data_IF_866433132419
#
_entry.id   IF_866433132419
#
_cell.length_a   1.000
_cell.length_b   1.000
_cell.length_c   1.000
_cell.angle_alpha   90.00
_cell.angle_beta   90.00
_cell.angle_gamma   90.00
#
_symmetry.space_group_name_H-M   'P 1'
#
loop_
_entity.id
_entity.type
_entity.pdbx_description
1 polymer ?
#
# COMPACT_ATOMS: atom_id res chain seq x y z
N UNK A 1 -25.41 -10.12 -9.17
CA UNK A 1 -23.75 -10.08 -9.15
C UNK A 1 -22.85 -10.93 -10.51
N UNK A 2 -22.47 -10.41 -11.76
CA UNK A 2 -21.61 -10.65 -12.75
C UNK A 2 -20.16 -11.14 -11.64
N UNK A 3 -20.05 -12.88 -11.90
CA UNK A 3 -19.35 -12.89 -11.47
C UNK A 3 -17.56 -12.89 -12.75
N UNK A 4 -16.79 -12.29 -11.79
CA UNK A 4 -15.36 -11.93 -12.82
C UNK A 4 -14.97 -12.67 -13.45
N UNK A 5 -14.90 -12.55 -15.15
CA UNK A 5 -13.86 -14.00 -15.79
C UNK A 5 -12.74 -13.94 -15.20
N UNK A 6 -11.69 -15.20 -15.73
CA UNK A 6 -10.65 -15.32 -15.30
C UNK A 6 -9.75 -14.03 -15.97
N UNK A 7 -10.24 -13.80 -17.21
CA UNK A 7 -9.24 -12.43 -18.04
C UNK A 7 -9.75 -10.99 -17.75
N UNK A 8 -11.09 -10.93 -17.41
CA UNK A 8 -10.90 -9.43 -16.55
C UNK A 8 -10.17 -9.33 -15.00
N UNK A 9 -9.68 -10.66 -14.28
CA UNK A 9 -9.20 -10.47 -13.09
C UNK A 9 -7.42 -10.19 -13.74
N UNK A 10 -6.67 -10.81 -14.53
CA UNK A 10 -5.42 -11.04 -14.95
C UNK A 10 -5.51 -9.66 -16.01
N UNK A 11 -6.01 -8.59 -16.58
CA UNK A 11 -5.81 -7.96 -16.90
C UNK A 11 -6.03 -6.64 -15.98
N UNK A 12 -6.54 -6.94 -14.80
CA UNK A 12 -6.56 -5.78 -13.35
C UNK A 12 -5.15 -5.69 -12.42
N UNK A 13 -4.66 -7.07 -12.58
CA UNK A 13 -3.31 -7.84 -11.71
C UNK A 13 -2.06 -6.97 -12.79
N UNK A 14 -2.39 -7.13 -14.11
CA UNK A 14 -1.02 -6.63 -15.28
C UNK A 14 -1.52 -4.93 -15.11
N UNK A 15 -2.43 -4.77 -14.78
CA UNK A 15 -2.45 -2.84 -14.76
C UNK A 15 -2.03 -2.75 -13.42
N UNK A 16 -2.06 -3.20 -12.54
CA UNK A 16 -1.66 -2.24 -11.19
C UNK A 16 -0.48 -3.00 -10.61
N UNK A 17 0.49 -3.70 -11.23
CA UNK A 17 1.13 -4.64 -10.49
C UNK A 17 1.90 -5.80 -11.39
N UNK A 18 2.19 -4.54 -12.92
CA UNK A 18 2.98 -5.02 -14.21
C UNK A 18 4.17 -5.35 -14.16
N UNK A 19 5.01 -4.59 -13.24
CA UNK A 19 6.51 -4.68 -12.81
C UNK A 19 6.80 -6.20 -11.71
N UNK A 20 5.57 -6.78 -11.33
CA UNK A 20 5.97 -7.91 -10.17
C UNK A 20 5.84 -9.02 -11.50
N UNK A 21 6.94 -10.04 -11.14
CA UNK A 21 6.35 -11.58 -11.81
C UNK A 21 5.31 -11.75 -11.80
N UNK A 22 4.83 -12.37 -13.05
CA UNK A 22 3.65 -13.13 -13.05
C UNK A 22 2.94 -14.18 -12.21
N UNK A 23 3.85 -14.90 -11.79
CA UNK A 23 4.01 -15.89 -10.81
C UNK A 23 3.86 -15.20 -9.48
N UNK A 24 4.36 -14.30 -8.99
CA UNK A 24 4.27 -13.96 -8.07
C UNK A 24 2.33 -12.78 -7.98
N UNK A 25 2.52 -12.15 -8.91
CA UNK A 25 1.22 -10.98 -9.20
C UNK A 25 -0.28 -11.60 -8.92
N UNK A 26 -0.19 -12.78 -10.01
CA UNK A 26 -1.84 -13.39 -9.82
C UNK A 26 -1.73 -13.84 -8.01
N UNK A 27 -1.03 -13.89 -6.82
CA UNK A 27 -1.07 -14.39 -5.74
C UNK A 27 -1.54 -12.95 -4.84
N UNK A 28 -1.15 -11.73 -5.33
CA UNK A 28 -1.67 -10.50 -4.83
C UNK A 28 -2.89 -10.61 -4.51
N UNK A 29 -3.16 -10.53 -3.09
CA UNK A 29 -4.50 -10.26 -2.44
C UNK A 29 -4.95 -8.94 -3.01
N UNK A 30 -6.31 -8.37 -3.39
CA UNK A 30 -7.11 -6.71 -3.43
C UNK A 30 -8.27 -7.08 -3.51
N UNK A 31 -9.36 -6.45 -3.37
CA UNK A 31 -10.51 -6.35 -3.09
C UNK A 31 -10.84 -4.95 -3.85
N UNK A 32 -12.49 -5.26 -4.00
CA UNK A 32 -13.08 -3.71 -5.53
C UNK A 32 -12.81 -2.44 -4.95
N UNK A 33 -12.62 -2.58 -3.16
CA UNK A 33 -12.58 -0.83 -3.07
C UNK A 33 -11.15 -0.83 -3.15
N UNK A 34 -9.71 -1.46 -3.02
CA UNK A 34 -8.69 -1.47 -3.14
C UNK A 34 -8.58 -1.24 -4.68
N UNK A 35 -9.18 -1.82 -6.14
CA UNK A 35 -8.85 -1.73 -7.34
C UNK A 35 -8.75 -0.39 -7.82
N UNK A 36 -9.82 0.45 -6.61
CA UNK A 36 -9.83 2.02 -7.00
C UNK A 36 -9.15 2.72 -6.00
N UNK A 37 -8.45 2.29 -5.31
CA UNK A 37 -7.30 3.00 -4.24
C UNK A 37 -6.07 2.91 -4.02
N UNK A 38 -5.78 1.86 -4.77
CA UNK A 38 -4.21 1.10 -4.84
C UNK A 38 -3.14 1.99 -5.78
N UNK A 39 -2.03 2.65 -5.26
CA UNK A 39 -1.65 3.05 -6.23
C UNK A 39 -0.84 2.07 -7.41
N UNK A 40 -0.65 2.25 -8.81
CA UNK A 40 -0.23 1.35 -9.68
C UNK A 40 1.14 1.42 -9.61
N UNK A 41 1.70 0.27 -9.79
CA UNK A 41 3.30 -0.15 -9.31
C UNK A 41 4.59 1.05 -9.78
N UNK A 42 4.49 1.57 -11.50
CA UNK A 42 5.16 2.51 -12.13
C UNK A 42 4.97 3.87 -11.13
N UNK A 43 3.40 4.60 -10.89
CA UNK A 43 3.48 5.56 -9.90
C UNK A 43 3.73 5.44 -8.44
N UNK A 44 4.16 4.20 -8.30
CA UNK A 44 4.44 4.24 -6.64
C UNK A 44 5.75 4.03 -7.02
N UNK A 45 6.54 2.94 -7.99
CA UNK A 45 7.92 3.52 -7.80
C UNK A 45 8.29 4.74 -8.27
N UNK A 46 7.92 5.65 -9.04
CA UNK A 46 8.28 7.06 -9.19
C UNK A 46 7.93 8.10 -7.88
N UNK A 47 6.79 7.46 -7.12
CA UNK A 47 6.92 8.22 -5.63
C UNK A 47 7.85 7.97 -5.10
N UNK A 48 8.69 6.56 -5.12
CA UNK A 48 9.47 6.18 -3.87
C UNK A 48 10.82 6.77 -4.14
N UNK A 49 11.05 6.60 -5.80
CA UNK A 49 12.33 7.13 -6.64
C UNK A 49 12.61 8.75 -6.27
N UNK A 50 11.28 9.26 -6.19
CA UNK A 50 11.62 10.94 -5.85
C UNK A 50 11.84 11.02 -4.42
N UNK A 51 10.78 10.17 -3.42
CA UNK A 51 11.32 10.57 -1.68
C UNK A 51 12.84 10.38 -1.84
N UNK A 52 14.03 9.09 -2.46
CA UNK A 52 14.80 8.72 -2.16
C UNK A 52 16.23 9.62 -1.99
N UNK A 53 15.79 10.84 -3.22
CA UNK A 53 16.11 12.26 -3.43
C UNK A 53 16.70 13.10 -2.14
N UNK A 54 15.36 12.81 -1.86
CA UNK A 54 15.81 13.79 -0.06
C UNK A 54 15.67 12.68 1.25
N UNK A 55 15.25 11.86 1.17
CA UNK A 55 15.57 11.04 2.51
C UNK A 55 16.57 9.78 2.54
N UNK A 56 17.31 9.38 3.58
CA UNK A 56 18.22 8.24 3.38
C UNK A 56 17.33 6.85 3.75
N UNK A 57 18.21 5.63 2.93
CA UNK A 57 17.50 4.31 3.05
C UNK A 57 16.67 4.15 4.23
N UNK A 58 17.61 4.55 5.03
CA UNK A 58 17.44 4.07 6.42
C UNK A 58 16.14 4.88 7.29
N UNK A 59 15.68 5.84 6.77
CA UNK A 59 14.49 6.19 7.15
C UNK A 59 13.31 6.07 7.78
N UNK A 60 12.60 6.31 8.97
CA UNK A 60 11.57 5.64 9.09
C UNK A 60 10.62 6.35 8.23
N UNK A 61 10.15 5.15 7.24
CA UNK A 61 8.70 6.28 6.51
C UNK A 61 6.77 5.76 6.84
N UNK A 62 6.48 5.96 6.94
CA UNK A 62 4.80 5.29 7.36
C UNK A 62 4.42 5.94 6.31
N UNK A 63 3.21 4.68 5.21
CA UNK A 63 2.31 4.92 4.46
C UNK A 63 1.33 4.73 5.36
N UNK A 64 0.66 5.74 5.64
CA UNK A 64 -0.72 5.86 6.70
C UNK A 64 -1.95 5.47 6.22
N UNK A 65 -2.14 5.16 4.92
CA UNK A 65 -3.39 4.60 4.36
C UNK A 65 -2.79 3.33 3.14
N UNK A 66 -2.28 2.64 3.81
CA UNK A 66 -1.48 1.50 2.85
C UNK A 66 -3.00 0.71 2.04
N UNK A 67 -4.09 0.33 2.39
CA UNK A 67 -4.42 -0.31 1.41
C UNK A 67 -4.49 -1.34 1.45
N UNK A 68 -3.93 -2.35 0.25
CA UNK A 68 -3.48 -3.75 0.00
C UNK A 68 -1.68 -3.40 -0.16
N UNK A 69 -1.24 -2.61 0.13
CA UNK A 69 0.53 -2.16 -0.18
C UNK A 69 0.90 -1.77 -1.18
N UNK A 70 0.17 -0.92 -1.96
CA UNK A 70 0.65 -0.46 -3.37
C UNK A 70 2.04 -0.16 -3.56
N UNK A 71 1.75 1.03 -2.83
CA UNK A 71 2.67 2.11 -2.11
C UNK A 71 4.16 1.47 -1.14
N UNK A 72 3.22 0.95 -0.13
CA UNK A 72 3.95 -0.23 1.04
C UNK A 72 5.40 -0.58 0.16
N UNK A 73 4.61 -1.58 -0.54
CA UNK A 73 5.59 -2.32 -1.58
C UNK A 73 6.62 -2.07 -2.46
N UNK A 74 6.37 -0.62 -3.00
CA UNK A 74 7.46 0.18 -3.58
C UNK A 74 8.26 0.76 -2.35
N UNK A 75 8.11 1.40 -1.26
CA UNK A 75 8.86 1.57 -0.54
C UNK A 75 9.76 1.01 0.26
N UNK A 76 8.96 -0.36 0.12
CA UNK A 76 10.03 -1.52 0.87
C UNK A 76 10.81 -1.99 0.06
N UNK A 77 10.97 -1.49 -1.28
CA UNK A 77 12.44 -1.63 -2.19
C UNK A 77 13.73 -0.85 -2.08
N UNK A 78 13.30 0.47 -1.25
CA UNK A 78 14.43 1.38 -0.65
C UNK A 78 15.02 1.23 0.31
N UNK A 79 13.33 1.38 0.87
CA UNK A 79 13.79 1.84 2.16
C UNK A 79 13.72 1.11 3.36
N UNK A 80 14.22 0.60 4.53
CA UNK A 80 14.70 -0.40 5.38
C UNK A 80 13.31 -0.81 6.59
N UNK A 81 13.03 0.59 6.96
CA UNK A 81 11.58 0.82 7.85
C UNK A 81 10.86 1.31 7.49
N UNK A 82 9.66 0.89 7.01
CA UNK A 82 8.40 1.12 6.53
C UNK A 82 7.46 0.31 7.85
N UNK A 83 6.84 1.84 8.19
CA UNK A 83 5.47 1.10 8.80
C UNK A 83 4.18 1.42 8.06
N UNK A 84 3.52 0.43 7.68
CA UNK A 84 2.35 0.64 6.91
C UNK A 84 0.95 0.59 8.05
N UNK A 85 -0.08 1.65 7.57
CA UNK A 85 -1.12 1.32 8.69
C UNK A 85 -2.15 1.51 7.96
N UNK A 86 -3.24 0.36 8.37
CA UNK A 86 -4.64 0.19 7.38
C UNK A 86 -5.85 -0.02 8.70
N UNK A 87 -6.70 0.75 8.65
CA UNK A 87 -7.85 0.55 9.11
C UNK A 87 -9.16 -0.21 8.94
N UNK A 88 -8.93 -0.41 7.56
CA UNK A 88 -9.92 -1.89 7.42
C UNK A 88 -9.23 -3.34 7.41
N UNK A 89 -10.20 -4.19 8.42
CA UNK A 89 -9.78 -5.21 9.11
C UNK A 89 -8.71 -6.27 7.78
N UNK A 90 -10.06 -6.12 7.08
CA UNK A 90 -10.20 -7.35 5.65
C UNK A 90 -8.86 -6.92 4.66
N UNK A 91 -8.79 -5.97 4.22
CA UNK A 91 -7.65 -5.08 4.16
C UNK A 91 -6.27 -5.30 4.48
N UNK A 92 -6.04 -5.01 6.09
CA UNK A 92 -5.33 -5.39 6.42
C UNK A 92 -4.96 -7.07 6.72
N UNK A 93 -5.41 -7.35 6.14
CA UNK A 93 -4.96 -8.84 6.22
C UNK A 93 -4.68 -8.95 4.76
N UNK A 94 -5.16 -8.94 3.91
CA UNK A 94 -4.63 -8.62 2.38
C UNK A 94 -3.15 -8.05 2.52
N UNK A 95 -3.08 -6.68 2.66
CA UNK A 95 -1.58 -6.11 2.87
C UNK A 95 -0.81 -6.80 3.47
N UNK A 96 -0.85 -7.67 4.30
CA UNK A 96 0.31 -8.62 5.62
C UNK A 96 0.50 -9.55 4.56
N UNK A 97 -0.39 -10.94 3.98
CA UNK A 97 -0.42 -11.40 2.90
C UNK A 97 0.54 -10.95 2.21
N UNK A 98 0.30 -9.74 1.54
CA UNK A 98 1.26 -9.36 0.14
C UNK A 98 2.54 -9.09 0.47
N UNK A 99 2.61 -8.24 1.75
CA UNK A 99 4.11 -8.23 2.54
C UNK A 99 4.70 -9.62 2.25
N UNK A 100 3.82 -10.54 3.26
CA UNK A 100 4.40 -11.84 3.31
C UNK A 100 4.82 -11.96 2.10
N UNK A 101 4.15 -12.10 0.66
CA UNK A 101 4.17 -13.14 -0.43
C UNK A 101 5.95 -12.48 -1.41
N UNK A 102 6.07 -11.38 -0.73
CA UNK A 102 6.94 -10.83 -1.51
C UNK A 102 8.20 -10.47 -0.39
N UNK A 103 7.87 -11.18 0.47
CA UNK A 103 9.14 -11.47 1.83
C UNK A 103 9.80 -10.18 2.18
N UNK A 104 8.76 -8.73 2.58
CA UNK A 104 9.21 -7.97 2.89
C UNK A 104 9.07 -7.77 4.43
N UNK A 105 8.82 -8.89 4.91
CA UNK A 105 8.64 -8.66 6.36
C UNK A 105 9.44 -8.33 7.63
N UNK A 106 10.72 -8.16 7.20
CA UNK A 106 11.99 -7.44 7.94
C UNK A 106 12.24 -6.18 7.57
N UNK A 107 11.53 -5.62 6.65
CA UNK A 107 11.56 -4.07 6.35
C UNK A 107 9.94 -3.78 6.27
N UNK A 108 9.14 -4.44 6.68
CA UNK A 108 7.79 -3.29 6.70
C UNK A 108 7.03 -3.94 8.13
N UNK A 109 6.54 -3.18 8.92
CA UNK A 109 5.72 -3.29 10.31
C UNK A 109 4.30 -2.94 9.61
N UNK A 110 3.50 -3.96 10.38
CA UNK A 110 2.21 -3.58 9.41
C UNK A 110 1.09 -3.61 10.40
N UNK A 111 0.14 -2.28 10.81
CA UNK A 111 -0.67 -1.87 11.68
C UNK A 111 -2.01 -1.94 11.36
N UNK A 112 -3.20 -2.67 11.90
CA UNK A 112 -4.47 -2.07 11.81
C UNK A 112 -4.88 -1.19 13.01
N UNK A 113 -5.21 0.07 12.29
CA UNK A 113 -5.21 0.88 13.16
C UNK A 113 -5.96 2.10 12.18
N UNK A 114 -6.79 3.09 12.58
CA UNK A 114 -7.17 4.17 12.05
C UNK A 114 -5.76 5.02 12.50
N UNK A 115 -5.00 5.60 11.50
CA UNK A 115 -4.05 6.54 11.44
C UNK A 115 -4.16 7.84 12.41
N UNK A 116 -5.54 8.38 11.95
CA UNK A 116 -5.60 9.70 12.89
C UNK A 116 -5.39 9.26 14.81
N UNK A 117 -6.05 7.94 14.54
CA UNK A 117 -6.05 8.03 16.41
C UNK A 117 -4.75 7.50 16.35
N UNK A 118 -4.12 6.62 15.73
CA UNK A 118 -2.91 6.11 15.91
C UNK A 118 -1.32 7.11 16.49
N UNK A 119 -2.16 8.21 15.23
CA UNK A 119 -0.80 9.16 15.35
C UNK A 119 -0.29 9.85 16.88
N UNK A 120 -1.27 9.53 17.66
CA UNK A 120 -0.93 10.26 19.74
C UNK A 120 -0.04 9.05 20.42
N UNK A 121 0.05 7.76 19.61
CA UNK A 121 1.01 7.07 20.10
C UNK A 121 1.71 6.64 19.57
N UNK A 122 1.82 7.24 18.26
CA UNK A 122 2.66 6.25 17.14
C UNK A 122 4.25 7.03 17.46
N UNK A 123 5.26 6.46 17.47
CA UNK A 123 6.61 6.84 16.73
C UNK A 123 6.90 8.19 16.00
N UNK A 124 8.18 8.16 16.14
CA UNK A 124 8.48 9.55 15.26
C UNK A 124 9.20 8.62 13.93
N UNK A 125 8.09 9.65 12.33
CA UNK A 125 8.55 9.14 11.73
C UNK A 125 9.09 10.25 10.95
N UNK A 126 10.47 9.97 9.80
CA UNK A 126 11.31 11.10 8.87
C UNK A 126 10.08 11.45 8.11
N UNK A 127 9.28 10.39 7.34
CA UNK A 127 8.32 10.67 6.33
C UNK A 127 7.07 10.05 6.41
N UNK A 128 5.77 10.76 6.54
CA UNK A 128 4.63 10.27 6.19
C UNK A 128 4.20 10.30 4.99
N UNK A 129 3.40 9.32 4.36
CA UNK A 129 2.68 9.17 3.35
C UNK A 129 0.88 9.51 3.63
N UNK A 130 0.32 10.04 2.78
CA UNK A 130 -0.80 10.25 3.48
C UNK A 130 -1.82 10.06 2.37
N UNK A 131 -2.54 8.78 1.26
CA UNK A 131 -3.16 9.35 0.17
C UNK A 131 -4.09 8.44 0.65
N UNK A 132 -5.58 9.40 1.46
CA UNK A 132 -7.17 8.23 1.63
C UNK A 132 -7.57 8.55 0.60
N UNK A 133 -8.42 6.98 0.44
CA UNK A 133 -9.87 7.51 -0.97
C UNK A 133 -10.47 8.77 -0.41
N UNK A 134 -10.40 9.55 -2.15
CA UNK A 134 -11.88 10.34 -2.01
C UNK A 134 -13.06 9.64 -1.96
N UNK A 135 -13.57 9.71 -1.33
CA UNK A 135 -14.88 10.07 -0.24
C UNK A 135 -15.48 10.89 -0.60
N UNK A 136 -16.25 11.34 -1.80
CA UNK A 136 -17.31 12.62 -2.23
C UNK A 136 -18.02 13.16 -1.19
N UNK A 137 -18.59 12.17 0.10
CA UNK A 137 -19.09 12.37 1.23
C UNK A 137 -18.68 13.10 2.14
N UNK A 138 -17.23 13.04 2.08
CA UNK A 138 -16.18 13.78 3.33
C UNK A 138 -15.99 15.40 3.05
N UNK A 139 -16.35 15.54 1.40
CA UNK A 139 -16.36 17.54 1.17
C UNK A 139 -17.21 18.09 1.91
N UNK A 140 -18.40 17.98 1.77
CA UNK A 140 -19.36 18.51 2.87
C UNK A 140 -19.61 18.75 3.76
N UNK A 141 -18.56 18.65 4.85
CA UNK A 141 -18.86 18.65 6.03
C UNK A 141 -17.28 19.30 6.85
N UNK A 142 -16.69 20.26 5.84
CA UNK A 142 -15.69 21.38 6.61
C UNK A 142 -16.35 22.56 5.58
#
# INVERSE_FOLDING_TARGET
MTQETAGEKEWKWDHYFGEFDPSIRGQIEMDEVALFSVTVDKDADTITKCLSEYIPRFAKVCDATACVGGNTMSFAKYFSNVTSVEMDPGRFEMLKKNVSLLGLQDHVQTVNADFLRFKESMPYFDFIFFDPPFCFHLCLLL
#
